data_IF_439998003917
#
_entry.id   IF_439998003917
#
_cell.length_a   1.000
_cell.length_b   1.000
_cell.length_c   1.000
_cell.angle_alpha   90.00
_cell.angle_beta   90.00
_cell.angle_gamma   90.00
#
_symmetry.space_group_name_H-M   'P 1'
#
loop_
_entity.id
_entity.type
_entity.pdbx_description
1 polymer ?
#
# COMPACT_ATOMS: atom_id res chain seq x y z
N UNK A 1 15.53 -5.12 -6.38
CA UNK A 1 16.35 -3.94 -5.72
C UNK A 1 16.59 -4.06 -4.55
N UNK A 2 17.95 -3.27 -4.04
CA UNK A 2 18.26 -3.25 -2.84
C UNK A 2 17.21 -3.13 -1.58
N UNK A 3 16.28 -2.46 -1.99
CA UNK A 3 14.89 -1.96 -0.85
C UNK A 3 14.25 -3.03 -0.25
N UNK A 4 14.38 -4.55 -1.11
CA UNK A 4 13.70 -5.70 -1.10
C UNK A 4 14.49 -6.04 -0.47
N UNK A 5 15.85 -6.32 -0.10
CA UNK A 5 16.38 -7.41 0.52
C UNK A 5 16.07 -8.09 1.99
N UNK A 6 15.82 -7.35 2.64
CA UNK A 6 15.05 -7.95 3.79
C UNK A 6 13.99 -9.02 3.67
N UNK A 7 13.46 -8.71 2.70
CA UNK A 7 12.34 -9.90 2.37
C UNK A 7 12.79 -11.06 1.67
N UNK A 8 14.18 -11.07 1.61
CA UNK A 8 14.42 -12.68 1.32
C UNK A 8 16.03 -12.93 1.93
N UNK A 9 15.99 -12.43 3.46
CA UNK A 9 16.97 -12.93 4.36
C UNK A 9 16.23 -14.57 4.85
N UNK A 10 17.08 -14.84 5.35
CA UNK A 10 16.90 -16.50 6.37
C UNK A 10 16.26 -16.89 5.83
N UNK A 11 16.41 -17.21 3.76
CA UNK A 11 15.09 -18.48 3.25
C UNK A 11 14.10 -17.96 3.76
N UNK A 12 13.44 -16.94 3.41
CA UNK A 12 12.09 -16.24 3.28
C UNK A 12 11.64 -16.07 1.66
N UNK A 13 10.76 -16.30 1.53
CA UNK A 13 10.49 -15.90 -0.31
C UNK A 13 8.90 -15.15 0.42
N UNK A 14 9.19 -13.71 -0.49
CA UNK A 14 7.60 -12.74 -0.31
C UNK A 14 6.35 -13.96 -0.72
N UNK A 15 5.43 -14.02 0.34
CA UNK A 15 4.25 -14.88 -0.34
C UNK A 15 3.47 -14.69 -1.71
N UNK A 16 3.48 -13.63 -2.40
CA UNK A 16 3.13 -13.32 -3.50
C UNK A 16 4.07 -14.40 -5.13
N UNK A 17 5.48 -14.53 -4.59
CA UNK A 17 6.15 -15.02 -4.99
C UNK A 17 6.02 -16.41 -5.10
N UNK A 18 5.78 -16.95 -3.94
CA UNK A 18 5.65 -18.44 -3.06
C UNK A 18 4.42 -18.73 -3.88
N UNK A 19 3.23 -17.80 -4.06
CA UNK A 19 1.84 -18.27 -4.70
C UNK A 19 1.69 -18.35 -5.44
N UNK A 20 2.74 -17.76 -6.79
CA UNK A 20 2.97 -17.72 -8.17
C UNK A 20 4.06 -18.96 -8.28
N UNK A 21 4.64 -19.61 -7.94
CA UNK A 21 5.60 -20.64 -7.78
C UNK A 21 4.58 -21.98 -7.84
N UNK A 22 4.04 -22.18 -6.55
CA UNK A 22 2.82 -22.95 -6.25
C UNK A 22 1.68 -23.15 -7.11
N UNK A 23 1.49 -22.13 -7.75
CA UNK A 23 0.37 -22.10 -8.74
C UNK A 23 1.09 -22.51 -10.15
N UNK A 24 2.71 -22.52 -10.25
CA UNK A 24 3.40 -23.04 -11.21
C UNK A 24 3.28 -24.47 -11.22
N UNK A 25 3.61 -25.07 -9.90
CA UNK A 25 3.70 -26.27 -9.85
C UNK A 25 2.43 -27.13 -9.64
N UNK A 26 1.18 -26.46 -9.17
CA UNK A 26 -0.17 -26.95 -9.50
C UNK A 26 -0.83 -27.06 -10.88
N UNK A 27 -0.35 -26.17 -11.76
CA UNK A 27 -0.39 -26.40 -13.26
C UNK A 27 0.12 -27.20 -13.93
N UNK A 28 1.72 -27.03 -13.79
CA UNK A 28 2.32 -28.43 -14.58
C UNK A 28 2.27 -29.72 -13.92
N UNK A 29 1.97 -29.72 -12.85
CA UNK A 29 2.28 -31.08 -11.80
C UNK A 29 3.46 -31.06 -11.55
N UNK A 30 4.19 -30.11 -11.45
CA UNK A 30 5.91 -31.11 -11.11
C UNK A 30 6.03 -30.53 -9.47
N UNK A 31 6.39 -31.16 -9.16
CA UNK A 31 6.54 -31.75 -7.23
C UNK A 31 7.71 -30.89 -6.59
N UNK A 32 8.69 -30.23 -7.18
CA UNK A 32 9.60 -29.54 -7.02
C UNK A 32 9.67 -28.06 -7.71
N UNK A 33 9.95 -26.78 -7.78
CA UNK A 33 10.33 -25.51 -7.80
C UNK A 33 11.23 -24.70 -7.87
N UNK A 34 12.04 -24.50 -8.12
CA UNK A 34 13.20 -23.11 -7.81
C UNK A 34 12.64 -22.00 -8.03
N UNK A 35 12.75 -20.76 -6.81
CA UNK A 35 13.02 -19.70 -7.21
C UNK A 35 14.49 -18.76 -6.96
N UNK A 36 14.34 -17.95 -7.84
CA UNK A 36 15.97 -17.72 -7.48
C UNK A 36 15.82 -15.99 -7.60
N UNK A 37 16.40 -15.38 -6.60
CA UNK A 37 16.64 -13.63 -7.08
C UNK A 37 17.81 -13.08 -6.86
N UNK A 38 18.03 -12.00 -7.44
CA UNK A 38 19.72 -11.24 -7.98
C UNK A 38 19.46 -9.67 -6.90
N UNK A 39 19.98 -9.63 -6.20
CA UNK A 39 20.09 -8.46 -6.02
C UNK A 39 21.18 -7.77 -6.04
N UNK A 40 21.28 -6.51 -7.09
CA UNK A 40 22.28 -6.23 -7.48
C UNK A 40 23.05 -5.64 -6.50
N UNK A 41 24.50 -5.40 -7.04
CA UNK A 41 25.60 -5.33 -6.25
C UNK A 41 25.36 -5.90 -4.81
N UNK A 42 24.73 -7.19 -4.49
CA UNK A 42 24.87 -7.74 -2.81
C UNK A 42 25.05 -9.13 -2.85
N UNK A 43 23.87 -9.81 -3.81
CA UNK A 43 23.69 -11.37 -3.57
C UNK A 43 23.17 -12.01 -4.62
N UNK A 44 23.07 -13.22 -4.93
CA UNK A 44 22.57 -13.90 -5.67
C UNK A 44 22.25 -15.10 -4.63
N UNK A 45 20.31 -15.57 -4.36
CA UNK A 45 19.72 -16.10 -3.80
C UNK A 45 18.78 -17.10 -4.28
N UNK A 46 18.86 -18.58 -3.90
CA UNK A 46 18.15 -19.82 -4.51
C UNK A 46 17.60 -20.75 -3.70
N UNK A 47 15.82 -20.85 -3.97
CA UNK A 47 15.66 -22.23 -3.03
C UNK A 47 14.91 -23.12 -3.65
N UNK A 48 14.54 -23.79 -3.11
CA UNK A 48 13.75 -24.78 -3.67
C UNK A 48 12.52 -25.04 -2.80
N UNK A 49 11.56 -24.83 -3.79
CA UNK A 49 10.04 -25.03 -2.96
C UNK A 49 9.27 -26.38 -3.13
N UNK A 50 9.34 -27.54 -2.02
CA UNK A 50 8.54 -28.66 -2.14
C UNK A 50 6.99 -28.61 -2.83
N UNK A 51 6.75 -29.72 -3.39
CA UNK A 51 4.80 -29.41 -3.23
C UNK A 51 4.05 -29.97 -1.85
N UNK A 52 3.28 -29.33 -1.49
CA UNK A 52 2.89 -29.31 -0.13
C UNK A 52 0.85 -29.53 -0.66
N UNK A 53 0.67 -30.60 -0.69
CA UNK A 53 -0.83 -30.99 -1.33
C UNK A 53 -2.05 -30.21 -0.55
N UNK A 54 -2.01 -30.16 0.57
CA UNK A 54 -2.62 -29.55 1.28
C UNK A 54 -3.07 -27.64 1.51
N UNK A 55 -1.78 -27.48 0.32
CA UNK A 55 -1.98 -25.87 0.18
C UNK A 55 -2.23 -25.67 -0.95
N UNK A 56 -1.34 -26.55 -1.95
CA UNK A 56 -1.92 -26.88 -3.23
C UNK A 56 -3.59 -26.46 -3.31
N UNK A 57 -4.18 -27.83 -3.10
CA UNK A 57 -5.21 -27.66 -3.17
C UNK A 57 -6.11 -26.72 -3.00
N UNK A 58 -6.09 -25.87 -1.70
CA UNK A 58 -6.28 -24.79 -0.84
C UNK A 58 -6.19 -23.96 -1.74
N UNK A 59 -5.33 -23.40 -2.41
CA UNK A 59 -5.13 -22.20 -3.74
C UNK A 59 -5.63 -22.82 -4.75
N UNK A 60 -5.77 -23.84 -5.48
CA UNK A 60 -6.58 -24.11 -6.60
C UNK A 60 -8.18 -24.32 -6.10
N UNK A 61 -8.72 -24.12 -5.05
CA UNK A 61 -10.32 -24.16 -4.72
C UNK A 61 -10.48 -22.91 -4.82
N UNK A 62 -9.36 -21.84 -4.13
CA UNK A 62 -9.24 -20.24 -3.85
C UNK A 62 -9.74 -19.86 -5.86
N UNK A 63 -8.86 -19.81 -6.36
CA UNK A 63 -8.82 -20.34 -7.90
C UNK A 63 -9.81 -19.89 -8.48
N UNK A 64 -10.51 -20.99 -8.04
CA UNK A 64 -11.64 -22.01 -9.31
C UNK A 64 -13.12 -20.69 -8.29
N UNK A 65 -12.92 -20.45 -7.03
CA UNK A 65 -14.03 -19.49 -6.60
C UNK A 65 -13.94 -18.51 -7.01
N UNK A 66 -12.39 -17.73 -7.37
CA UNK A 66 -12.11 -16.37 -7.74
C UNK A 66 -12.71 -16.37 -9.09
N UNK A 67 -12.68 -17.49 -10.28
CA UNK A 67 -12.85 -17.55 -11.48
C UNK A 67 -14.21 -17.39 -11.39
N UNK A 68 -15.16 -18.54 -10.78
CA UNK A 68 -16.47 -18.69 -10.94
C UNK A 68 -17.86 -17.79 -10.61
N UNK A 69 -17.05 -16.96 -9.47
CA UNK A 69 -17.88 -16.31 -9.15
C UNK A 69 -17.48 -14.33 -9.36
N UNK A 70 -16.59 -14.24 -9.85
CA UNK A 70 -15.87 -13.29 -10.32
C UNK A 70 -15.77 -12.65 -11.86
N UNK A 71 -14.87 -13.79 -12.24
CA UNK A 71 -14.55 -13.77 -13.90
C UNK A 71 -15.63 -14.22 -14.82
N UNK A 72 -16.14 -15.07 -14.55
CA UNK A 72 -17.41 -15.79 -14.88
C UNK A 72 -18.61 -14.68 -15.23
N UNK A 73 -18.84 -14.53 -14.33
CA UNK A 73 -20.31 -13.63 -13.90
C UNK A 73 -19.82 -12.16 -13.90
N UNK A 74 -18.71 -11.78 -14.30
CA UNK A 74 -18.49 -9.81 -14.00
C UNK A 74 -18.87 -8.96 -12.92
N UNK A 75 -18.97 -10.36 -11.57
CA UNK A 75 -19.37 -9.48 -10.55
C UNK A 75 -17.72 -8.73 -9.93
N UNK A 76 -18.18 -7.40 -9.49
CA UNK A 76 -16.72 -7.39 -8.51
C UNK A 76 -16.33 -8.03 -7.41
N UNK A 77 -15.17 -7.96 -6.83
CA UNK A 77 -14.84 -8.67 -5.48
C UNK A 77 -15.51 -7.67 -4.52
N UNK A 78 -15.48 -8.65 -3.05
CA UNK A 78 -15.87 -7.30 -2.28
C UNK A 78 -14.78 -6.63 -1.82
N UNK A 79 -14.41 -5.42 -1.18
CA UNK A 79 -13.35 -4.55 -1.23
C UNK A 79 -12.63 -4.68 -0.39
N UNK A 80 -11.72 -4.92 -0.06
CA UNK A 80 -10.58 -5.34 0.63
C UNK A 80 -9.78 -4.64 1.57
N UNK A 81 -9.39 -3.08 0.99
CA UNK A 81 -9.17 -1.76 1.86
C UNK A 81 -7.54 -1.67 0.96
N UNK A 82 -7.47 -2.72 0.09
CA UNK A 82 -5.84 -2.67 -0.44
C UNK A 82 -6.12 -1.30 -1.29
N UNK A 83 -4.67 -0.92 -1.14
CA UNK A 83 -4.55 0.35 -2.38
C UNK A 83 -4.99 -0.37 -4.00
N UNK A 84 -4.85 -1.35 -4.46
CA UNK A 84 -5.28 -1.82 -5.83
C UNK A 84 -6.84 -1.74 -5.50
N UNK A 85 -7.64 -2.32 -4.97
CA UNK A 85 -9.35 -1.67 -4.86
C UNK A 85 -9.25 -0.78 -4.83
N UNK A 86 -8.70 0.47 -4.42
CA UNK A 86 -8.86 1.91 -4.74
C UNK A 86 -8.83 1.91 -6.13
N UNK A 87 -7.39 2.10 -6.65
CA UNK A 87 -6.68 1.97 -8.11
C UNK A 87 -7.81 1.43 -8.93
N UNK A 88 -8.52 0.33 -9.18
CA UNK A 88 -9.58 -0.16 -9.28
C UNK A 88 -10.86 0.52 -9.47
N UNK A 89 -11.06 0.60 -8.22
CA UNK A 89 -12.81 1.68 -7.94
C UNK A 89 -12.52 3.24 -8.71
N UNK A 90 -11.52 3.56 -8.64
CA UNK A 90 -10.81 5.08 -9.40
C UNK A 90 -11.08 4.79 -10.83
N UNK A 91 -10.61 3.51 -11.41
CA UNK A 91 -10.82 4.04 -12.72
C UNK A 91 -11.84 3.22 -13.39
N UNK A 92 -12.59 2.58 -12.58
CA UNK A 92 -13.85 1.98 -13.27
C UNK A 92 -15.10 3.20 -13.18
N UNK A 93 -14.83 3.92 -11.81
CA UNK A 93 -15.73 4.93 -11.37
C UNK A 93 -15.39 6.40 -12.05
N UNK A 94 -14.19 6.49 -13.10
CA UNK A 94 -13.39 7.69 -12.91
C UNK A 94 -14.55 8.61 -13.12
N UNK A 95 -15.84 9.04 -13.79
CA UNK A 95 -16.49 9.94 -13.71
C UNK A 95 -17.59 10.10 -13.24
N UNK A 96 -18.01 10.93 -12.50
CA UNK A 96 -19.33 11.26 -11.87
C UNK A 96 -20.83 11.84 -12.38
N UNK A 97 -21.97 11.29 -12.36
CA UNK A 97 -22.75 11.62 -12.99
C UNK A 97 -23.17 12.69 -12.31
N UNK A 98 -23.35 14.46 -12.96
CA UNK A 98 -23.63 15.31 -12.44
C UNK A 98 -25.02 15.23 -11.82
N UNK A 99 -25.14 16.00 -10.87
CA UNK A 99 -26.31 16.27 -9.72
C UNK A 99 -27.02 14.58 -9.65
N UNK A 100 -26.27 14.22 -9.61
CA UNK A 100 -27.24 12.57 -9.17
C UNK A 100 -26.40 12.45 -7.81
N UNK A 101 -28.02 11.63 -6.95
CA UNK A 101 -27.89 10.89 -5.23
C UNK A 101 -28.27 9.62 -6.01
N UNK A 102 -27.36 8.72 -4.68
CA UNK A 102 -28.00 7.52 -4.54
C UNK A 102 -28.42 7.61 -3.07
N UNK A 103 -29.20 6.74 -2.01
CA UNK A 103 -29.40 6.34 -1.11
C UNK A 103 -29.12 5.09 -0.49
N UNK A 104 -27.85 5.18 0.73
CA UNK A 104 -26.69 4.64 1.02
C UNK A 104 -27.73 3.46 2.29
N UNK A 105 -28.59 2.89 2.18
CA UNK A 105 -29.42 2.35 3.34
C UNK A 105 -28.47 1.48 3.62
N UNK A 106 -29.01 0.83 5.15
CA UNK A 106 -27.79 0.29 5.88
C UNK A 106 -26.37 0.38 6.10
N UNK A 107 -25.91 1.62 5.34
CA UNK A 107 -24.46 2.37 5.62
C UNK A 107 -23.84 2.91 6.87
N UNK A 108 -25.21 2.74 7.73
CA UNK A 108 -24.72 3.92 9.04
C UNK A 108 -24.29 2.96 9.44
N UNK A 109 -24.49 2.15 10.31
CA UNK A 109 -23.42 1.10 11.21
C UNK A 109 -21.79 1.02 10.27
N UNK A 110 -21.83 1.02 9.31
CA UNK A 110 -20.56 1.03 9.12
C UNK A 110 -19.88 2.63 8.72
N UNK A 111 -20.41 3.55 8.57
CA UNK A 111 -20.51 5.26 9.22
C UNK A 111 -19.87 5.47 10.34
N UNK A 112 -20.51 4.68 11.27
CA UNK A 112 -20.44 4.84 12.89
C UNK A 112 -18.98 4.17 13.19
N UNK A 113 -18.56 2.78 12.56
CA UNK A 113 -17.96 2.30 12.98
C UNK A 113 -16.62 2.77 12.71
N UNK A 114 -16.53 3.29 11.47
CA UNK A 114 -15.62 4.34 10.54
C UNK A 114 -15.16 5.66 11.44
N UNK A 115 -15.92 6.17 12.24
CA UNK A 115 -15.84 6.76 12.55
C UNK A 115 -14.98 6.89 14.05
N UNK A 116 -15.61 5.42 14.63
CA UNK A 116 -14.70 5.26 15.53
C UNK A 116 -13.04 5.01 15.09
N UNK A 117 -13.06 4.35 14.52
CA UNK A 117 -12.05 4.07 13.84
C UNK A 117 -11.08 5.13 13.96
N UNK A 118 -11.47 6.27 13.68
CA UNK A 118 -10.68 7.27 12.91
C UNK A 118 -10.27 8.07 14.53
N UNK A 119 -11.27 8.12 15.15
CA UNK A 119 -10.95 8.28 16.84
C UNK A 119 -10.04 7.68 17.75
N UNK A 120 -9.70 6.10 17.12
CA UNK A 120 -9.02 5.62 17.70
C UNK A 120 -7.74 5.71 16.91
N UNK A 121 -7.56 5.98 15.90
CA UNK A 121 -6.23 6.28 14.93
C UNK A 121 -5.91 7.47 15.17
N UNK A 122 -6.38 8.59 15.67
CA UNK A 122 -6.25 9.99 16.12
C UNK A 122 -5.27 9.62 17.44
N UNK A 123 -5.98 9.49 18.11
CA UNK A 123 -5.40 8.37 19.63
C UNK A 123 -3.96 8.18 19.51
N UNK A 124 -3.92 6.71 18.59
CA UNK A 124 -2.72 6.69 18.61
C UNK A 124 -1.43 7.38 17.74
N UNK A 125 -1.88 8.29 16.59
CA UNK A 125 -0.75 8.87 16.21
C UNK A 125 -0.44 10.17 17.49
N UNK A 126 -1.74 10.32 18.31
CA UNK A 126 -0.97 11.48 19.36
C UNK A 126 0.42 10.64 20.14
N UNK A 127 0.17 9.75 20.48
CA UNK A 127 0.47 8.49 21.74
C UNK A 127 1.98 8.59 21.06
N UNK A 128 2.07 8.29 19.83
CA UNK A 128 3.34 7.85 19.01
C UNK A 128 3.94 9.90 18.85
N UNK A 129 3.13 11.11 18.40
CA UNK A 129 3.69 12.00 18.52
C UNK A 129 4.57 12.71 19.65
N UNK A 130 3.84 11.87 20.96
CA UNK A 130 4.41 12.19 22.19
C UNK A 130 5.70 11.78 22.76
N UNK A 131 5.67 10.52 21.94
CA UNK A 131 7.16 9.52 22.27
C UNK A 131 8.20 10.40 21.65
N UNK A 132 7.84 10.72 20.42
CA UNK A 132 8.75 11.13 19.38
C UNK A 132 9.32 12.68 20.09
N UNK A 133 8.21 13.30 20.65
CA UNK A 133 8.54 14.51 21.25
C UNK A 133 9.34 14.62 22.56
N UNK A 134 9.06 13.48 23.29
CA UNK A 134 10.09 12.60 24.38
C UNK A 134 11.23 12.77 23.97
N UNK A 135 11.54 12.36 22.92
CA UNK A 135 12.80 12.12 22.43
C UNK A 135 13.47 12.73 21.88
N UNK A 136 12.77 13.83 21.24
CA UNK A 136 13.23 15.00 20.56
C UNK A 136 14.24 15.94 22.00
N UNK A 137 12.77 16.15 23.04
CA UNK A 137 13.54 17.21 24.62
C UNK A 137 14.82 16.21 25.15
N UNK A 138 14.96 15.40 24.77
CA UNK A 138 16.04 14.63 25.20
C UNK A 138 17.53 14.29 24.53
N UNK A 139 17.04 14.37 23.03
CA UNK A 139 18.08 14.85 22.10
C UNK A 139 18.95 16.20 22.23
N UNK A 140 17.82 17.53 22.78
CA UNK A 140 18.14 18.52 22.65
C UNK A 140 19.07 18.96 21.38
N UNK A 141 20.26 19.54 21.24
CA UNK A 141 20.75 19.68 20.23
C UNK A 141 21.68 18.53 19.08
N UNK A 142 21.42 17.47 19.73
CA UNK A 142 22.51 16.21 19.57
C UNK A 142 21.42 15.55 17.74
N UNK A 143 22.63 15.50 16.89
CA UNK A 143 21.57 14.51 15.61
C UNK A 143 21.39 13.49 15.47
N UNK A 144 22.14 12.71 16.47
CA UNK A 144 22.32 11.25 16.80
C UNK A 144 22.14 10.70 18.41
N UNK A 145 21.13 10.03 18.88
CA UNK A 145 20.69 9.11 19.97
C UNK A 145 20.85 7.56 20.00
N UNK A 146 21.52 7.07 20.65
CA UNK A 146 21.66 5.73 20.62
C UNK A 146 20.38 4.97 22.19
N UNK A 147 19.76 3.94 21.72
CA UNK A 147 19.87 2.91 22.87
C UNK A 147 20.26 1.63 22.78
N UNK A 148 20.15 0.57 23.44
CA UNK A 148 20.51 -0.81 23.11
C UNK A 148 19.90 -1.34 22.16
N UNK A 149 18.15 -0.94 21.51
CA UNK A 149 18.13 -1.35 20.23
C UNK A 149 17.86 -0.46 19.05
N UNK A 150 17.96 0.32 19.30
CA UNK A 150 17.36 1.70 18.38
C UNK A 150 18.56 2.60 18.72
N UNK A 151 18.54 3.08 16.62
CA UNK A 151 19.60 4.55 16.05
C UNK A 151 18.69 5.83 16.18
N UNK A 152 18.67 6.03 16.79
CA UNK A 152 17.55 7.54 16.52
C UNK A 152 18.40 9.02 15.70
N UNK A 153 17.81 9.51 14.34
CA UNK A 153 18.40 10.48 14.09
C UNK A 153 17.17 11.72 13.79
N UNK A 154 17.62 13.10 14.18
CA UNK A 154 17.47 14.07 14.31
C UNK A 154 18.12 15.18 13.36
N UNK A 155 18.53 15.52 12.24
CA UNK A 155 18.94 16.47 11.57
C UNK A 155 18.33 17.35 10.85
N UNK A 156 19.14 18.34 10.62
CA UNK A 156 19.07 19.47 9.44
C UNK A 156 18.70 19.00 8.60
N UNK A 157 17.56 19.39 7.69
CA UNK A 157 17.65 18.61 5.88
C UNK A 157 17.43 20.11 5.37
N UNK A 158 18.22 20.35 4.40
CA UNK A 158 18.33 21.55 3.48
C UNK A 158 17.36 21.02 2.15
N UNK A 159 15.78 21.50 1.79
CA UNK A 159 15.30 21.32 0.70
C UNK A 159 14.65 22.37 0.12
N UNK A 160 15.37 22.80 -0.97
CA UNK A 160 14.51 23.81 -2.27
C UNK A 160 13.22 23.39 -2.67
N UNK A 161 12.32 24.06 -2.49
CA UNK A 161 10.93 24.10 -2.78
C UNK A 161 10.87 25.41 -4.06
N UNK A 162 9.93 25.05 -5.43
CA UNK A 162 9.68 26.01 -6.43
C UNK A 162 8.43 27.00 -5.60
N UNK A 163 8.51 28.12 -5.70
CA UNK A 163 7.46 28.54 -4.79
C UNK A 163 6.55 28.94 -5.94
N UNK A 164 5.37 28.28 -6.31
CA UNK A 164 4.37 28.05 -7.35
C UNK A 164 3.59 28.90 -7.53
N UNK A 165 3.41 29.49 -6.33
CA UNK A 165 2.10 30.46 -5.58
C UNK A 165 2.91 32.09 -6.23
N UNK A 166 4.02 32.14 -6.25
CA UNK A 166 5.05 33.72 -6.60
C UNK A 166 4.84 33.22 -8.10
N UNK A 167 5.70 31.79 -8.63
CA UNK A 167 5.89 31.64 -10.20
C UNK A 167 4.52 32.19 -10.88
N UNK A 168 3.23 31.80 -10.09
CA UNK A 168 2.32 31.71 -11.16
C UNK A 168 1.61 33.33 -11.25
N UNK A 169 2.27 34.09 -10.63
CA UNK A 169 1.73 35.47 -10.17
C UNK A 169 2.95 36.36 -10.96
N UNK A 170 4.49 35.94 -10.85
CA UNK A 170 5.23 36.97 -11.61
C UNK A 170 6.15 36.78 -12.89
N UNK A 171 5.57 35.05 -13.15
CA UNK A 171 5.59 34.23 -14.69
C UNK A 171 4.78 33.91 -14.41
N UNK A 172 3.97 33.81 -15.06
CA UNK A 172 2.57 33.08 -15.32
C UNK A 172 2.45 32.40 -16.86
N UNK A 173 3.44 33.02 -17.41
CA UNK A 173 3.06 32.30 -19.05
C UNK A 173 3.91 30.75 -18.54
N UNK A 174 5.48 31.30 -18.24
CA UNK A 174 6.32 29.40 -17.57
C UNK A 174 5.30 28.98 -16.90
N UNK A 175 4.62 29.55 -15.73
CA UNK A 175 3.84 28.75 -15.31
C UNK A 175 2.83 27.89 -16.12
N UNK A 176 2.39 28.62 -16.83
CA UNK A 176 1.28 27.75 -17.81
C UNK A 176 2.07 26.72 -18.53
N UNK A 177 3.07 26.96 -19.02
CA UNK A 177 3.50 25.68 -20.10
C UNK A 177 4.19 24.24 -18.98
N UNK A 178 4.11 24.67 -17.37
CA UNK A 178 4.65 23.76 -17.37
C UNK A 178 3.27 22.90 -16.01
N UNK A 179 2.18 23.61 -15.99
CA UNK A 179 0.65 23.40 -15.37
C UNK A 179 0.12 22.01 -16.09
N UNK A 180 -0.12 21.36 -15.44
CA UNK A 180 -0.77 20.55 -16.08
C UNK A 180 -1.78 19.99 -15.17
N UNK A 181 -3.11 20.40 -15.91
CA UNK A 181 -4.90 20.02 -15.01
C UNK A 181 -5.45 18.30 -15.27
N UNK A 182 -5.28 17.88 -13.83
CA UNK A 182 -5.71 16.24 -13.61
C UNK A 182 -7.15 16.61 -13.26
N UNK A 183 -7.95 15.36 -13.74
CA UNK A 183 -9.39 15.76 -13.18
C UNK A 183 -9.25 14.19 -12.46
N UNK A 184 -9.34 14.13 -11.19
CA UNK A 184 -10.25 13.23 -10.36
C UNK A 184 -11.46 13.19 -9.64
N UNK A 185 -11.99 12.23 -9.32
CA UNK A 185 -13.07 12.08 -8.00
C UNK A 185 -12.39 12.30 -6.76
N UNK A 186 -13.35 13.05 -5.83
CA UNK A 186 -12.65 13.16 -4.25
C UNK A 186 -13.73 13.39 -3.57
N UNK A 187 -13.50 11.70 -2.88
CA UNK A 187 -14.02 11.21 -2.02
C UNK A 187 -14.10 11.54 -0.14
N UNK A 188 -15.41 11.76 -0.29
CA UNK A 188 -15.50 12.80 1.74
C UNK A 188 -16.84 12.05 2.06
N UNK A 189 -16.57 11.75 3.65
CA UNK A 189 -17.94 11.92 4.38
C UNK A 189 -17.85 13.29 5.59
N UNK A 190 -19.26 13.12 5.37
CA UNK A 190 -19.59 14.87 6.35
C UNK A 190 -20.72 14.17 6.98
N UNK A 191 -20.69 14.48 8.53
CA UNK A 191 -22.00 14.49 9.09
C UNK A 191 -23.14 15.61 7.94
N UNK A 192 -24.10 14.95 8.35
CA UNK A 192 -25.26 15.54 7.88
C UNK A 192 -26.17 16.23 9.14
#
# INVERSE_FOLDING_TARGET
SAYNSDKWKDGQIPPHYLLQCLHYMAVTGKREWYIAVVILGRDFLYQKITWDDEVIQKLIAIEKAFWNQHILTGRMPAPDGSKACDELLNQYFHTAKKKSSISLIGFDEKLERREELLQMKEKLEQEQKQIEQEIKLAMQDNELAFTEKYRVAWSNVETTKLDTKRMKQENPEVYQDFAQTTTSRRFSIKAA
#
